data_IF_850834004349
#
_entry.id   IF_850834004349
#
_cell.length_a   1.000
_cell.length_b   1.000
_cell.length_c   1.000
_cell.angle_alpha   90.00
_cell.angle_beta   90.00
_cell.angle_gamma   90.00
#
_symmetry.space_group_name_H-M   'P 1'
#
loop_
_entity.id
_entity.type
_entity.pdbx_description
1 polymer ?
#
# COMPACT_ATOMS: atom_id res chain seq x y z
N UNK A 1 70.97 2.12 -1.28
CA UNK A 1 70.27 1.65 -2.18
C UNK A 1 69.44 0.69 -2.49
N UNK A 2 70.43 -0.90 -1.37
CA UNK A 2 69.91 -2.06 -1.18
C UNK A 2 68.36 -1.51 -0.28
N UNK A 3 67.73 -1.29 0.78
CA UNK A 3 66.68 -1.37 1.78
C UNK A 3 65.38 -0.71 0.66
N UNK A 4 65.56 -0.22 -0.24
CA UNK A 4 64.22 0.55 -0.92
C UNK A 4 63.62 -0.52 -1.60
N UNK A 5 64.45 -1.28 -2.38
CA UNK A 5 64.42 -3.15 -3.04
C UNK A 5 63.23 -3.67 -2.11
N UNK A 6 63.93 -4.26 -1.07
CA UNK A 6 63.63 -4.92 0.36
C UNK A 6 62.23 -4.55 0.52
N UNK A 7 61.57 -3.10 0.60
CA UNK A 7 60.93 -2.76 1.30
C UNK A 7 59.34 -2.71 0.07
N UNK A 8 60.02 -2.70 -1.48
CA UNK A 8 59.12 -2.90 -2.42
C UNK A 8 58.39 -4.05 -2.36
N UNK A 9 59.41 -4.98 -2.37
CA UNK A 9 59.08 -6.46 -2.55
C UNK A 9 58.24 -7.06 -1.19
N UNK A 10 57.99 -6.19 0.04
CA UNK A 10 57.32 -6.86 1.04
C UNK A 10 55.71 -6.01 0.96
N UNK A 11 55.70 -4.79 0.42
CA UNK A 11 54.10 -4.35 0.44
C UNK A 11 53.79 -5.09 -1.11
N UNK A 12 54.47 -5.56 -2.04
CA UNK A 12 53.72 -6.34 -3.06
C UNK A 12 53.30 -7.80 -2.45
N UNK A 13 54.09 -8.40 -1.74
CA UNK A 13 53.25 -9.55 -0.96
C UNK A 13 52.56 -9.47 0.49
N UNK A 14 52.43 -7.93 0.75
CA UNK A 14 50.96 -8.38 1.23
C UNK A 14 50.36 -7.79 0.32
N UNK A 15 50.28 -6.87 -0.09
CA UNK A 15 48.93 -6.83 -1.62
C UNK A 15 48.71 -8.55 -1.82
N UNK A 16 49.47 -9.00 -2.27
CA UNK A 16 49.43 -10.19 -2.67
C UNK A 16 48.63 -11.48 -2.01
N UNK A 17 48.98 -11.08 -0.53
CA UNK A 17 48.30 -11.93 0.57
C UNK A 17 47.26 -11.69 0.66
N UNK A 18 46.82 -9.64 0.84
CA UNK A 18 45.39 -9.45 0.40
C UNK A 18 44.45 -10.20 -0.51
N UNK A 19 44.88 -9.82 -1.66
CA UNK A 19 44.17 -10.45 -2.96
C UNK A 19 43.64 -11.83 -2.85
N UNK A 20 44.64 -13.26 -2.11
CA UNK A 20 44.43 -14.06 -1.74
C UNK A 20 43.60 -14.17 -0.48
N UNK A 21 43.53 -13.76 0.06
CA UNK A 21 42.54 -13.33 1.40
C UNK A 21 40.88 -12.92 0.80
N UNK A 22 41.01 -12.35 0.08
CA UNK A 22 39.55 -12.17 -0.73
C UNK A 22 38.89 -13.02 -1.55
N UNK A 23 40.02 -13.90 -1.99
CA UNK A 23 39.69 -15.15 -3.34
C UNK A 23 39.40 -16.34 -2.52
N UNK A 24 39.69 -16.01 -1.04
CA UNK A 24 39.25 -17.43 -0.16
C UNK A 24 38.30 -17.29 0.87
N UNK A 25 37.49 -16.26 0.39
CA UNK A 25 35.99 -16.24 1.20
C UNK A 25 34.65 -16.61 0.33
N UNK A 26 34.95 -17.31 -0.84
CA UNK A 26 33.89 -18.52 -1.47
C UNK A 26 33.83 -19.82 -1.07
N UNK A 27 33.75 -20.12 -0.39
CA UNK A 27 33.37 -21.78 0.15
C UNK A 27 33.24 -22.74 -1.01
N UNK A 28 33.89 -22.58 -2.55
CA UNK A 28 33.39 -23.00 -3.20
C UNK A 28 32.35 -23.56 -3.83
N UNK A 29 31.48 -22.92 -2.94
CA UNK A 29 29.91 -23.00 -3.85
C UNK A 29 29.55 -21.58 -4.59
N UNK A 30 29.88 -21.57 -5.82
CA UNK A 30 29.21 -20.41 -6.75
C UNK A 30 27.68 -20.57 -6.67
N UNK A 31 27.23 -19.47 -5.97
CA UNK A 31 25.51 -19.00 -6.24
C UNK A 31 24.97 -19.11 -7.64
N UNK A 32 24.88 -20.31 -8.09
CA UNK A 32 24.18 -20.76 -9.18
C UNK A 32 23.59 -21.93 -8.83
N UNK A 33 22.38 -21.75 -9.09
CA UNK A 33 21.21 -23.08 -8.77
C UNK A 33 21.75 -24.67 -8.89
N UNK A 34 21.50 -25.28 -8.24
CA UNK A 34 22.32 -26.69 -9.08
C UNK A 34 21.54 -27.20 -9.66
N UNK A 35 21.97 -27.75 -11.51
CA UNK A 35 21.67 -28.26 -12.39
C UNK A 35 21.12 -29.21 -12.49
N UNK A 36 21.10 -30.00 -11.32
CA UNK A 36 20.56 -31.30 -11.21
C UNK A 36 18.90 -31.26 -10.47
N UNK A 37 19.16 -29.85 -9.71
CA UNK A 37 17.21 -30.04 -9.21
C UNK A 37 17.10 -28.43 -9.81
N UNK A 38 17.33 -27.83 -10.79
CA UNK A 38 16.78 -26.94 -11.31
C UNK A 38 17.41 -27.60 -13.05
N UNK A 39 15.95 -27.06 -13.92
CA UNK A 39 16.58 -27.56 -15.43
C UNK A 39 17.17 -26.33 -16.20
N UNK A 40 18.49 -26.28 -17.00
CA UNK A 40 18.64 -25.65 -17.54
C UNK A 40 17.77 -24.79 -19.00
N UNK A 41 17.04 -25.49 -19.32
CA UNK A 41 15.48 -25.34 -19.94
C UNK A 41 14.64 -23.90 -19.41
N UNK A 42 14.67 -23.20 -19.97
CA UNK A 42 13.31 -22.26 -19.21
C UNK A 42 12.05 -23.19 -19.41
N UNK A 43 11.61 -23.72 -20.81
CA UNK A 43 10.18 -24.69 -20.05
C UNK A 43 10.54 -25.60 -19.42
N UNK A 44 11.09 -26.02 -19.13
CA UNK A 44 11.24 -27.72 -18.40
C UNK A 44 11.15 -26.79 -16.93
N UNK A 45 11.50 -25.55 -16.71
CA UNK A 45 11.72 -25.04 -15.48
C UNK A 45 10.56 -24.48 -15.12
N UNK A 46 9.60 -24.04 -16.24
CA UNK A 46 8.31 -23.54 -15.47
C UNK A 46 7.46 -24.53 -15.94
N UNK A 47 7.44 -25.52 -16.52
CA UNK A 47 6.71 -26.25 -15.67
C UNK A 47 7.06 -27.27 -14.68
N UNK A 48 7.97 -27.23 -13.98
CA UNK A 48 8.80 -28.01 -12.94
C UNK A 48 8.06 -26.95 -11.95
N UNK A 49 8.12 -25.88 -11.92
CA UNK A 49 7.35 -24.78 -11.24
C UNK A 49 6.12 -24.83 -10.78
N UNK A 50 5.21 -24.97 -11.74
CA UNK A 50 3.63 -25.13 -11.69
C UNK A 50 3.63 -26.24 -11.31
N UNK A 51 4.33 -27.46 -11.48
CA UNK A 51 3.76 -28.84 -11.10
C UNK A 51 4.23 -28.81 -9.90
N UNK A 52 5.47 -28.05 -9.14
CA UNK A 52 5.45 -27.96 -8.05
C UNK A 52 4.73 -27.07 -7.30
N UNK A 53 3.83 -26.28 -7.55
CA UNK A 53 2.67 -25.09 -6.83
C UNK A 53 3.61 -24.13 -6.53
N UNK A 54 4.85 -23.89 -7.00
CA UNK A 54 5.78 -22.90 -7.06
C UNK A 54 6.18 -21.72 -8.26
N UNK A 55 4.94 -21.61 -9.05
CA UNK A 55 4.93 -20.62 -9.79
C UNK A 55 4.82 -19.27 -9.44
N UNK A 56 4.82 -18.06 -10.06
CA UNK A 56 4.78 -16.96 -9.60
C UNK A 56 3.37 -16.59 -9.03
N UNK A 57 3.69 -16.12 -8.27
CA UNK A 57 2.54 -15.66 -7.35
C UNK A 57 2.37 -14.15 -6.72
N UNK A 58 1.70 -13.45 -7.73
CA UNK A 58 1.81 -11.86 -7.53
C UNK A 58 0.96 -11.82 -6.16
N UNK A 59 0.36 -12.50 -5.36
CA UNK A 59 0.01 -12.65 -4.21
C UNK A 59 1.01 -12.81 -3.11
N UNK A 60 1.64 -13.20 -3.07
CA UNK A 60 3.12 -13.81 -2.44
C UNK A 60 4.43 -13.18 -2.30
N UNK A 61 4.66 -12.47 -3.57
CA UNK A 61 5.37 -11.30 -3.69
C UNK A 61 5.05 -10.18 -2.84
N UNK A 62 3.81 -9.70 -3.13
CA UNK A 62 3.45 -8.14 -3.37
C UNK A 62 2.77 -8.34 -1.51
N UNK A 63 2.89 -9.29 -0.45
CA UNK A 63 2.26 -10.02 0.35
C UNK A 63 3.84 -9.55 1.61
N UNK A 64 4.83 -9.80 0.70
CA UNK A 64 5.91 -9.93 1.95
C UNK A 64 6.91 -8.31 1.42
N UNK A 65 6.48 -7.24 0.43
CA UNK A 65 6.35 -5.88 0.40
C UNK A 65 5.83 -5.01 1.56
N UNK A 66 6.03 -4.69 2.22
CA UNK A 66 5.44 -3.96 3.35
C UNK A 66 5.52 -2.23 2.66
N UNK A 67 4.73 -2.28 1.52
CA UNK A 67 4.91 -1.25 0.50
C UNK A 67 3.39 -1.13 0.18
N UNK A 68 2.92 -0.94 0.69
CA UNK A 68 1.70 -0.51 -0.23
C UNK A 68 0.84 -1.20 -1.60
N UNK A 69 0.77 -2.31 -1.28
CA UNK A 69 -0.82 -2.73 -1.99
C UNK A 69 -1.82 -2.33 -1.54
N UNK A 70 -2.51 -1.00 -2.27
CA UNK A 70 -3.85 -0.32 -1.31
C UNK A 70 -4.76 -1.49 -1.97
N UNK A 71 -5.27 -2.28 -0.98
CA UNK A 71 -6.88 -2.73 -0.85
C UNK A 71 -7.37 -1.97 -0.13
N UNK A 72 -7.75 -0.98 -0.44
CA UNK A 72 -8.99 0.41 -0.64
C UNK A 72 -10.38 -1.02 -0.35
N UNK A 73 -10.39 -2.24 -1.39
CA UNK A 73 -11.90 -2.13 -1.88
C UNK A 73 -12.60 -2.67 -0.31
N UNK A 74 -11.83 -3.80 0.61
CA UNK A 74 -12.91 -4.67 1.30
C UNK A 74 -11.74 -4.23 2.81
N UNK A 75 -10.68 -3.79 2.92
CA UNK A 75 -9.72 -4.19 4.18
C UNK A 75 -9.22 -2.82 4.43
N UNK A 76 -9.79 -1.38 4.10
CA UNK A 76 -9.26 -0.22 4.46
C UNK A 76 -10.65 0.50 5.01
N UNK A 77 -10.33 0.51 6.15
CA UNK A 77 -11.57 0.91 6.87
C UNK A 77 -11.87 3.06 7.12
N UNK A 78 -10.87 3.45 6.85
CA UNK A 78 -11.23 4.80 6.04
C UNK A 78 -11.79 4.72 4.59
N UNK A 79 -11.37 4.12 4.17
CA UNK A 79 -12.17 3.79 2.59
C UNK A 79 -13.93 3.47 2.84
N UNK A 80 -14.26 2.26 3.82
CA UNK A 80 -15.71 1.60 4.02
C UNK A 80 -16.13 3.14 4.26
N UNK A 81 -15.99 3.50 5.73
CA UNK A 81 -16.33 4.89 6.70
C UNK A 81 -16.90 6.09 5.46
N UNK A 82 -15.97 6.17 4.64
CA UNK A 82 -16.15 7.43 3.64
C UNK A 82 -16.97 6.90 2.73
N UNK A 83 -16.98 5.64 2.25
CA UNK A 83 -18.33 5.30 1.00
C UNK A 83 -19.96 5.41 2.31
N UNK A 84 -19.57 5.14 4.07
CA UNK A 84 -20.83 4.90 4.37
C UNK A 84 -21.43 6.25 4.62
N UNK A 85 -20.38 7.45 4.93
CA UNK A 85 -20.79 8.95 5.02
C UNK A 85 -21.46 9.58 4.10
N UNK A 86 -21.03 9.24 2.70
CA UNK A 86 -21.77 9.71 1.97
C UNK A 86 -22.26 8.91 0.81
N UNK A 87 -23.45 7.81 1.47
CA UNK A 87 -23.78 6.73 0.87
C UNK A 87 -25.21 7.49 0.45
N UNK A 88 -25.40 8.53 1.14
CA UNK A 88 -26.88 9.83 0.42
C UNK A 88 -26.62 9.81 -0.90
N UNK A 89 -25.43 10.01 -0.91
CA UNK A 89 -25.20 10.88 -2.48
C UNK A 89 -25.10 9.68 -3.71
N UNK A 90 -25.36 9.88 -4.71
CA UNK A 90 -24.68 9.29 -5.98
C UNK A 90 -23.22 9.35 -6.52
N UNK A 91 -22.60 8.48 -7.15
CA UNK A 91 -21.09 8.17 -7.07
C UNK A 91 -21.16 8.27 -8.44
N UNK A 92 -20.45 9.23 -8.61
CA UNK A 92 -20.17 9.60 -10.08
C UNK A 92 -18.55 8.94 -10.51
N UNK A 93 -17.51 8.78 -9.73
CA UNK A 93 -15.89 8.25 -9.61
C UNK A 93 -16.12 7.25 -8.70
N UNK A 94 -15.56 6.11 -9.09
CA UNK A 94 -14.54 5.51 -7.94
C UNK A 94 -13.27 4.84 -8.43
N UNK A 95 -12.04 5.23 -7.86
CA UNK A 95 -11.10 4.60 -7.99
C UNK A 95 -10.42 4.27 -6.98
N UNK A 96 -10.44 2.77 -6.54
CA UNK A 96 -9.42 2.14 -5.60
C UNK A 96 -7.93 2.08 -5.84
N UNK A 97 -7.23 2.16 -7.00
CA UNK A 97 -5.73 2.44 -7.22
C UNK A 97 -5.94 3.68 -6.88
N UNK A 98 -6.44 4.25 -7.42
CA UNK A 98 -5.95 5.80 -7.20
C UNK A 98 -6.63 6.15 -5.88
N UNK A 99 -7.53 5.93 -5.33
CA UNK A 99 -7.53 6.42 -3.75
C UNK A 99 -8.42 7.52 -4.08
N UNK A 100 -9.81 7.67 -5.00
CA UNK A 100 -10.36 8.74 -4.99
C UNK A 100 -11.52 8.31 -5.08
N UNK A 101 -12.36 8.95 -4.45
CA UNK A 101 -14.13 8.87 -4.40
C UNK A 101 -14.85 9.99 -5.20
N UNK A 102 -15.46 10.22 -6.07
CA UNK A 102 -16.61 11.05 -6.72
C UNK A 102 -17.65 11.16 -6.52
N UNK A 103 -18.36 12.25 -5.95
CA UNK A 103 -19.80 12.06 -5.78
C UNK A 103 -20.40 12.73 -6.97
N UNK A 104 -21.74 12.67 -7.60
CA UNK A 104 -22.37 13.32 -8.69
C UNK A 104 -22.71 14.83 -7.73
N UNK A 105 -23.39 15.30 -8.44
CA UNK A 105 -24.15 17.06 -8.24
C UNK A 105 -25.11 16.21 -7.60
N UNK A 106 -25.21 16.68 -6.10
CA UNK A 106 -26.48 16.27 -5.07
C UNK A 106 -27.23 17.85 -4.78
N UNK A 107 -28.68 17.67 -5.05
CA UNK A 107 -29.23 18.73 -4.55
C UNK A 107 -30.62 18.06 -3.57
N UNK A 108 -30.48 19.00 -2.69
CA UNK A 108 -31.84 18.42 -1.76
C UNK A 108 -33.12 19.06 -2.44
N UNK A 109 -34.17 18.55 -2.07
CA UNK A 109 -35.39 18.43 -2.56
C UNK A 109 -36.14 19.68 -2.35
N UNK A 110 -35.88 20.51 -1.23
CA UNK A 110 -35.89 22.00 -1.09
C UNK A 110 -35.04 22.98 -1.71
N UNK A 111 -34.18 22.64 -2.31
CA UNK A 111 -33.38 23.37 -2.76
C UNK A 111 -32.63 23.05 -4.18
N UNK A 112 -33.61 23.25 -5.33
CA UNK A 112 -33.14 22.74 -6.67
C UNK A 112 -31.96 23.71 -7.36
N UNK A 113 -31.95 24.94 -7.02
CA UNK A 113 -31.30 25.65 -7.32
C UNK A 113 -29.70 25.58 -6.98
N UNK A 114 -29.39 24.50 -6.23
CA UNK A 114 -28.53 25.08 -5.52
C UNK A 114 -28.14 22.69 -4.98
N UNK A 115 -26.42 22.83 -5.48
CA UNK A 115 -26.18 21.62 -5.25
C UNK A 115 -24.87 21.24 -5.25
N UNK A 116 -24.56 20.34 -4.10
CA UNK A 116 -23.18 20.27 -3.83
C UNK A 116 -22.70 18.25 -4.35
N UNK A 117 -21.16 18.65 -4.50
CA UNK A 117 -20.37 18.10 -5.19
C UNK A 117 -18.66 17.43 -4.02
N UNK A 118 -18.66 16.26 -3.87
CA UNK A 118 -18.34 15.80 -2.89
C UNK A 118 -16.46 15.00 -3.50
N UNK A 119 -15.77 15.49 -3.28
CA UNK A 119 -14.12 14.49 -3.82
C UNK A 119 -13.28 14.43 -2.79
N UNK A 120 -13.13 12.74 -2.48
CA UNK A 120 -12.49 12.01 -1.51
C UNK A 120 -10.61 12.07 -1.73
N UNK A 121 -10.29 12.56 -1.10
CA UNK A 121 -8.84 11.39 -1.82
C UNK A 121 -8.25 10.60 -0.89
N UNK A 122 -7.95 9.90 -0.94
CA UNK A 122 -6.92 9.35 0.02
C UNK A 122 -5.89 9.05 0.18
N UNK A 123 -4.81 10.20 1.10
CA UNK A 123 -3.43 10.65 0.86
C UNK A 123 -2.22 9.20 1.47
N UNK A 124 -3.08 8.44 2.43
CA UNK A 124 -2.37 7.31 3.22
C UNK A 124 -3.35 6.26 3.63
N UNK A 125 -2.93 5.53 4.35
CA UNK A 125 -4.51 4.12 4.63
C UNK A 125 -4.61 4.13 6.89
N UNK A 126 -3.56 5.06 7.15
CA UNK A 126 -3.68 5.13 8.24
C UNK A 126 -4.96 5.84 8.89
N UNK A 127 -5.50 5.84 10.10
CA UNK A 127 -6.54 6.61 10.51
C UNK A 127 -5.89 7.69 11.24
N UNK A 128 -5.49 8.56 10.55
CA UNK A 128 -5.32 10.01 11.16
C UNK A 128 -5.73 11.54 10.12
N UNK A 129 -5.61 12.51 11.14
CA UNK A 129 -5.95 13.96 10.31
C UNK A 129 -5.88 14.40 8.77
N UNK A 130 -4.50 13.86 8.57
CA UNK A 130 -4.22 14.12 7.38
C UNK A 130 -4.20 12.97 6.63
N UNK A 131 -4.92 11.71 7.00
CA UNK A 131 -4.96 11.01 5.72
C UNK A 131 -6.27 11.32 4.72
N UNK A 132 -6.95 12.64 4.97
CA UNK A 132 -7.84 12.52 3.62
C UNK A 132 -7.75 13.99 3.30
N UNK A 133 -7.95 14.01 1.92
CA UNK A 133 -7.96 15.21 1.39
C UNK A 133 -9.47 15.16 0.99
N UNK A 134 -10.45 16.22 1.23
CA UNK A 134 -11.88 16.98 1.14
C UNK A 134 -12.10 17.72 0.88
N UNK A 135 -12.68 17.75 -0.73
CA UNK A 135 -13.00 18.77 -1.42
C UNK A 135 -14.09 18.81 -1.43
N UNK A 136 -15.43 20.18 -1.23
CA UNK A 136 -16.65 20.01 -1.55
C UNK A 136 -16.91 21.11 -2.26
N UNK A 137 -17.14 21.09 -3.27
CA UNK A 137 -17.97 22.20 -4.66
C UNK A 137 -19.64 22.43 -4.46
N UNK A 138 -19.66 23.73 -4.43
CA UNK A 138 -21.18 23.87 -4.37
C UNK A 138 -21.14 25.04 -5.60
N UNK A 139 -22.37 24.19 -6.32
CA UNK A 139 -23.03 24.75 -7.51
C UNK A 139 -24.46 25.67 -7.17
N UNK A 140 -24.62 26.94 -7.60
CA UNK A 140 -25.64 27.83 -8.05
C UNK A 140 -25.99 28.34 -8.78
N UNK A 141 -26.99 28.09 -9.55
CA UNK A 141 -27.80 28.31 -10.88
C UNK A 141 -28.83 28.99 -10.25
N UNK A 142 -29.05 29.87 -11.61
CA UNK A 142 -30.37 31.16 -10.98
C UNK A 142 -31.48 30.00 -11.69
N UNK A 143 -32.72 30.31 -11.50
CA UNK A 143 -34.45 30.02 -11.64
C UNK A 143 -34.11 29.61 -12.88
N UNK A 144 -33.91 29.60 -13.64
CA UNK A 144 -33.92 29.31 -15.20
C UNK A 144 -33.04 27.65 -14.99
N UNK A 145 -32.23 27.78 -14.67
CA UNK A 145 -31.03 26.74 -14.12
C UNK A 145 -29.81 26.60 -15.59
N UNK A 146 -29.79 28.00 -15.76
CA UNK A 146 -28.87 27.97 -17.41
C UNK A 146 -27.52 28.82 -16.92
N UNK A 147 -27.68 29.78 -16.09
CA UNK A 147 -26.27 30.69 -15.21
C UNK A 147 -25.87 29.52 -14.51
N UNK A 148 -24.99 28.69 -14.26
CA UNK A 148 -24.61 28.11 -12.97
C UNK A 148 -22.95 28.78 -12.85
N UNK A 149 -23.19 28.93 -11.22
CA UNK A 149 -21.76 29.04 -10.73
C UNK A 149 -21.46 28.14 -9.50
N UNK A 150 -19.80 27.92 -9.74
CA UNK A 150 -19.29 26.61 -9.03
C UNK A 150 -18.13 27.44 -8.46
N UNK A 151 -18.43 27.35 -7.07
CA UNK A 151 -17.12 27.41 -5.76
C UNK A 151 -16.96 26.48 -5.06
N UNK A 152 -15.57 26.48 -4.75
CA UNK A 152 -15.11 24.88 -3.60
C UNK A 152 -15.31 26.08 -2.20
N UNK A 153 -16.33 24.76 -1.29
CA UNK A 153 -16.46 25.33 -0.28
C UNK A 153 -15.22 24.71 0.85
N UNK A 154 -14.64 25.73 1.58
CA UNK A 154 -13.81 25.22 2.41
C UNK A 154 -14.18 25.59 3.93
N UNK A 155 -15.26 25.43 3.85
CA UNK A 155 -15.99 25.93 4.91
C UNK A 155 -16.17 24.50 6.54
N UNK A 156 -16.82 24.52 7.54
CA UNK A 156 -16.87 23.60 8.09
C UNK A 156 -17.66 22.40 8.09
N UNK A 157 -18.34 22.50 6.91
CA UNK A 157 -18.81 20.91 6.28
C UNK A 157 -17.57 19.53 5.63
N UNK A 158 -16.46 20.47 5.43
CA UNK A 158 -15.20 19.90 5.08
C UNK A 158 -14.52 18.98 6.57
N UNK A 159 -14.79 19.88 7.77
CA UNK A 159 -13.95 19.71 8.96
C UNK A 159 -14.79 18.67 9.06
N UNK A 160 -16.24 18.61 9.47
CA UNK A 160 -17.25 17.61 9.89
C UNK A 160 -17.52 16.32 9.06
N UNK A 161 -17.38 16.47 7.67
CA UNK A 161 -16.70 15.48 6.91
C UNK A 161 -15.74 14.48 7.31
N UNK A 162 -14.92 15.49 7.32
CA UNK A 162 -13.44 14.26 7.84
C UNK A 162 -13.62 14.03 8.94
N UNK A 163 -14.14 14.75 9.90
CA UNK A 163 -14.31 14.46 11.06
C UNK A 163 -15.39 12.76 11.71
N UNK A 164 -16.16 12.69 10.83
CA UNK A 164 -17.11 11.45 10.58
C UNK A 164 -16.73 10.45 10.32
N UNK A 165 -15.98 10.97 9.21
CA UNK A 165 -15.01 9.36 8.22
C UNK A 165 -14.01 9.13 9.37
N UNK A 166 -13.47 9.39 10.05
CA UNK A 166 -12.25 8.98 10.78
C UNK A 166 -12.95 8.68 11.91
N UNK A 167 -14.03 9.31 12.52
CA UNK A 167 -14.42 8.83 13.86
C UNK A 167 -14.96 7.23 13.48
N UNK A 168 -16.07 7.28 12.69
CA UNK A 168 -16.53 5.81 12.06
C UNK A 168 -14.94 4.79 11.12
N UNK A 169 -14.37 5.25 10.80
CA UNK A 169 -13.27 4.21 10.26
C UNK A 169 -12.56 3.87 11.67
N UNK A 170 -12.26 4.15 12.53
CA UNK A 170 -12.03 4.13 14.34
C UNK A 170 -13.03 3.07 14.65
N UNK A 171 -13.82 3.13 14.59
CA UNK A 171 -14.77 2.15 14.94
C UNK A 171 -14.74 1.18 13.90
N UNK A 172 -14.31 0.71 12.95
CA UNK A 172 -14.29 -0.61 12.11
C UNK A 172 -13.17 -0.90 12.39
N UNK A 173 -11.87 -0.67 12.93
CA UNK A 173 -10.83 -1.04 13.27
C UNK A 173 -10.59 -1.52 14.72
N UNK A 174 -11.78 -0.77 15.23
CA UNK A 174 -11.78 -1.55 16.88
C UNK A 174 -12.79 -2.88 16.62
N UNK A 175 -13.28 -2.99 15.91
CA UNK A 175 -14.05 -3.98 15.67
C UNK A 175 -13.31 -5.34 15.06
N UNK A 176 -12.33 -4.69 14.15
CA UNK A 176 -11.51 -5.68 13.37
C UNK A 176 -10.55 -6.60 14.91
N UNK A 177 -9.66 -5.49 15.11
CA UNK A 177 -9.36 -5.72 16.32
C UNK A 177 -9.79 -6.47 17.32
N UNK A 178 -10.85 -6.44 17.62
CA UNK A 178 -11.98 -7.20 18.67
C UNK A 178 -11.98 -9.15 18.43
N UNK A 179 -12.16 -8.53 16.72
CA UNK A 179 -12.19 -10.07 15.56
C UNK A 179 -11.25 -10.97 15.75
N UNK A 180 -10.53 -10.42 15.39
CA UNK A 180 -9.00 -10.88 15.81
C UNK A 180 -8.32 -11.29 17.32
N UNK A 181 -8.58 -10.64 18.27
CA UNK A 181 -8.11 -11.38 19.05
C UNK A 181 -8.87 -12.26 19.76
N UNK A 182 -10.51 -13.13 18.97
CA UNK A 182 -11.27 -13.85 19.61
C UNK A 182 -10.48 -15.23 18.77
N UNK A 183 -9.94 -14.93 17.55
CA UNK A 183 -9.23 -16.28 16.98
C UNK A 183 -7.55 -16.69 17.46
N UNK A 184 -7.37 -15.77 18.26
CA UNK A 184 -5.55 -15.79 18.28
C UNK A 184 -5.70 -16.85 19.51
N UNK A 185 -5.78 -18.37 19.50
CA UNK A 185 -5.28 -19.07 20.46
C UNK A 185 -4.26 -19.31 20.49
N UNK A 186 -3.46 -19.21 21.75
CA UNK A 186 -1.70 -19.34 21.73
C UNK A 186 -1.49 -20.92 21.87
N UNK A 187 -0.71 -21.19 20.72
CA UNK A 187 -0.30 -22.88 21.00
C UNK A 187 -0.01 -22.80 22.37
N UNK A 188 -0.22 -23.71 23.13
CA UNK A 188 -0.08 -24.51 24.04
C UNK A 188 1.53 -25.25 24.09
N UNK A 189 2.49 -24.43 24.66
CA UNK A 189 4.43 -24.61 24.99
C UNK A 189 4.06 -25.97 25.16
N UNK A 190 4.31 -27.16 24.97
CA UNK A 190 4.61 -28.10 25.57
C UNK A 190 5.92 -28.42 26.29
N UNK A 191 5.62 -28.39 27.34
CA UNK A 191 6.85 -28.38 28.58
C UNK A 191 7.85 -29.58 28.05
N UNK A 192 9.17 -30.09 27.56
CA UNK A 192 9.60 -31.34 27.28
C UNK A 192 9.96 -30.91 28.82
N UNK A 193 9.23 -32.47 28.95
CA UNK A 193 10.23 -33.00 30.38
C UNK A 193 11.78 -33.72 30.08
#
# INVERSE_FOLDING_TARGET
MKNIFKMQDIKTLVFLGIIAFFLSGCNGKLPGGDARKTPADPELRIKKNLEEGRGFRLSEEFGKTKGGVFEFASSNELWRASLDVIDFMPLSSVNYSGGVIITDWFSSEQETNESIKISIRFLTNEIRSDALSIKVFNRKCDVSLLNCRISENNGTIVTELKTEILKKAALYEKEKTEKNKKEYVMPKIKKKK
#
